data_IF_343702542106
#
_entry.id   IF_343702542106
#
_cell.length_a   1.000
_cell.length_b   1.000
_cell.length_c   1.000
_cell.angle_alpha   90.00
_cell.angle_beta   90.00
_cell.angle_gamma   90.00
#
_symmetry.space_group_name_H-M   'P 1'
#
loop_
_entity.id
_entity.type
_entity.pdbx_description
1 polymer ?
#
# COMPACT_ATOMS: atom_id res chain seq x y z
N UNK A 1 13.17 -25.66 10.23
CA UNK A 1 14.59 -24.39 10.51
C UNK A 1 14.90 -24.35 9.49
N UNK A 2 15.11 -23.37 8.56
CA UNK A 2 15.93 -22.72 7.30
C UNK A 2 16.84 -22.38 7.44
N UNK A 3 18.22 -22.46 7.21
CA UNK A 3 19.35 -22.00 7.73
C UNK A 3 19.79 -20.87 6.54
N UNK A 4 20.02 -19.46 6.57
CA UNK A 4 20.26 -19.03 5.55
C UNK A 4 22.08 -19.00 5.34
N UNK A 5 22.35 -18.24 4.33
CA UNK A 5 23.48 -18.59 3.78
C UNK A 5 24.48 -17.99 5.11
N UNK A 6 23.87 -16.88 5.81
CA UNK A 6 24.68 -16.15 7.21
C UNK A 6 24.80 -16.79 8.27
N UNK A 7 24.72 -18.56 8.20
CA UNK A 7 24.51 -19.37 9.38
C UNK A 7 23.65 -18.95 11.05
N UNK A 8 22.82 -18.11 10.35
CA UNK A 8 21.59 -17.40 11.63
C UNK A 8 20.58 -18.13 11.45
N UNK A 9 20.28 -18.81 12.55
CA UNK A 9 18.94 -19.61 12.70
C UNK A 9 18.14 -18.71 12.10
N UNK A 10 17.08 -18.12 12.02
CA UNK A 10 15.79 -17.83 11.38
C UNK A 10 15.05 -18.12 12.58
N UNK A 11 14.25 -17.69 14.08
CA UNK A 11 13.10 -17.50 14.46
C UNK A 11 11.96 -17.37 13.44
N UNK A 12 11.50 -18.75 12.89
CA UNK A 12 9.89 -19.08 12.14
C UNK A 12 8.70 -19.50 13.44
N UNK A 13 8.96 -17.57 13.86
CA UNK A 13 7.48 -17.85 14.97
C UNK A 13 6.36 -17.42 13.54
N UNK A 14 4.93 -17.87 13.70
CA UNK A 14 4.28 -17.85 13.14
C UNK A 14 3.51 -16.42 13.38
N UNK A 15 3.60 -15.60 12.07
CA UNK A 15 2.75 -13.87 12.40
C UNK A 15 1.21 -14.29 12.64
N UNK A 16 0.79 -13.91 14.17
CA UNK A 16 -0.86 -14.02 14.25
C UNK A 16 -0.88 -13.09 13.83
N UNK A 17 -2.50 -13.85 12.33
CA UNK A 17 -2.91 -12.26 11.53
C UNK A 17 -4.17 -12.24 12.59
N UNK A 18 -5.11 -10.59 12.21
CA UNK A 18 -5.89 -10.84 12.74
C UNK A 18 -7.32 -11.51 12.04
N UNK A 19 -8.21 -12.28 12.61
CA UNK A 19 -9.14 -12.67 11.87
C UNK A 19 -10.12 -12.12 10.74
N UNK A 20 -10.61 -12.03 9.72
CA UNK A 20 -11.68 -11.42 9.47
C UNK A 20 -12.31 -10.74 9.40
N UNK A 21 -13.01 -11.38 10.72
CA UNK A 21 -14.34 -10.84 11.52
C UNK A 21 -13.57 -9.82 12.32
N UNK A 22 -12.60 -9.73 12.90
CA UNK A 22 -11.81 -9.20 14.05
C UNK A 22 -11.87 -7.55 12.70
N UNK A 23 -10.94 -7.71 11.78
CA UNK A 23 -10.74 -7.00 10.48
C UNK A 23 -12.09 -6.33 9.79
N UNK A 24 -13.36 -7.01 9.76
CA UNK A 24 -14.51 -6.23 9.52
C UNK A 24 -14.89 -4.98 10.42
N UNK A 25 -14.56 -5.56 11.79
CA UNK A 25 -14.41 -3.81 12.80
C UNK A 25 -13.56 -2.89 12.53
N UNK A 26 -12.90 -2.92 11.33
CA UNK A 26 -12.03 -1.40 11.10
C UNK A 26 -13.30 -0.47 10.62
N UNK A 27 -14.50 -1.53 9.52
CA UNK A 27 -15.67 -0.12 9.73
C UNK A 27 -16.25 0.26 11.02
N UNK A 28 -16.22 -0.17 12.02
CA UNK A 28 -16.82 0.40 13.11
C UNK A 28 -16.39 1.10 14.03
N UNK A 29 -14.87 1.49 13.18
CA UNK A 29 -14.02 2.75 14.31
C UNK A 29 -14.48 4.19 14.65
N UNK A 30 -14.70 4.61 15.35
CA UNK A 30 -15.30 6.01 15.52
C UNK A 30 -14.28 6.85 16.24
N UNK A 31 -14.42 7.99 15.67
CA UNK A 31 -14.76 8.75 14.54
C UNK A 31 -14.36 7.76 13.27
N UNK A 32 -15.06 8.45 12.62
CA UNK A 32 -15.17 6.91 10.95
C UNK A 32 -14.14 8.00 10.17
N UNK A 33 -13.60 7.17 9.90
CA UNK A 33 -12.39 7.61 8.94
C UNK A 33 -13.35 7.67 7.51
N UNK A 34 -12.12 8.28 6.47
CA UNK A 34 -12.85 8.98 5.03
C UNK A 34 -12.78 7.72 4.26
N UNK A 35 -11.12 7.30 4.50
CA UNK A 35 -11.17 6.01 3.45
C UNK A 35 -10.59 4.86 4.40
N UNK A 36 -10.86 3.67 3.94
CA UNK A 36 -10.05 2.34 4.01
C UNK A 36 -9.49 1.66 3.39
N UNK A 37 -8.46 0.59 3.61
CA UNK A 37 -7.65 0.30 2.92
C UNK A 37 -8.28 -1.57 2.11
N UNK A 38 -8.17 -1.66 1.36
CA UNK A 38 -8.42 -3.08 1.26
C UNK A 38 -7.22 -3.75 0.31
N UNK A 39 -6.63 -5.02 0.70
CA UNK A 39 -6.09 -6.07 0.45
C UNK A 39 -5.90 -6.39 -1.02
N UNK A 40 -5.34 -6.31 -2.03
CA UNK A 40 -6.22 -7.25 -3.15
C UNK A 40 -5.97 -8.20 -3.68
N UNK A 41 -5.28 -9.19 -2.62
CA UNK A 41 -5.08 -10.46 -2.48
C UNK A 41 -4.50 -10.89 -1.80
N UNK A 42 -4.48 -12.67 -1.92
CA UNK A 42 -3.64 -13.65 -0.67
C UNK A 42 -2.75 -13.83 -1.00
N UNK A 43 -1.96 -13.66 -0.25
CA UNK A 43 -0.50 -13.98 -0.69
C UNK A 43 0.50 -14.52 0.76
N UNK A 44 2.04 -15.05 0.59
CA UNK A 44 3.16 -15.33 1.88
C UNK A 44 3.09 -14.10 2.36
N UNK A 45 3.06 -13.77 3.32
CA UNK A 45 3.75 -12.03 3.99
C UNK A 45 4.53 -13.24 4.73
N UNK A 46 5.90 -12.59 4.54
CA UNK A 46 7.21 -12.91 5.66
C UNK A 46 8.04 -12.00 5.59
N UNK A 47 8.20 -11.80 6.91
CA UNK A 47 9.25 -10.71 7.52
C UNK A 47 10.75 -11.57 8.29
N UNK A 48 11.69 -10.70 8.34
CA UNK A 48 12.86 -11.69 9.07
C UNK A 48 12.52 -12.46 10.65
N UNK A 49 11.85 -12.05 11.37
CA UNK A 49 10.70 -12.67 12.37
C UNK A 49 9.90 -13.76 12.32
N UNK A 50 9.38 -14.33 10.95
CA UNK A 50 8.45 -14.82 10.64
C UNK A 50 7.85 -14.95 9.22
N UNK A 51 6.66 -15.64 9.24
CA UNK A 51 5.77 -15.98 7.92
C UNK A 51 4.31 -16.19 8.17
N UNK A 52 2.66 -15.61 7.84
CA UNK A 52 2.07 -15.72 7.75
C UNK A 52 1.26 -16.33 5.98
N UNK A 53 0.23 -16.26 6.28
CA UNK A 53 -0.51 -16.30 5.12
C UNK A 53 -1.50 -14.79 5.09
N UNK A 54 -1.19 -14.01 4.49
CA UNK A 54 -2.11 -13.12 4.55
C UNK A 54 -3.26 -13.28 4.04
N UNK A 55 -4.68 -13.78 4.52
CA UNK A 55 -5.91 -14.11 4.04
C UNK A 55 -6.55 -12.74 3.18
N UNK A 56 -6.57 -12.66 2.26
CA UNK A 56 -7.29 -11.50 1.61
C UNK A 56 -8.52 -12.10 0.62
N UNK A 57 -9.24 -13.20 0.83
CA UNK A 57 -9.90 -13.84 -0.32
C UNK A 57 -10.97 -12.67 -1.17
N UNK A 58 -11.63 -12.95 -2.26
CA UNK A 58 -12.63 -12.17 -2.95
C UNK A 58 -13.63 -12.48 -2.32
N UNK A 59 -14.60 -13.38 -1.80
CA UNK A 59 -15.44 -12.89 -0.90
C UNK A 59 -15.43 -12.02 0.25
N UNK A 60 -13.75 -12.15 1.24
CA UNK A 60 -13.86 -10.95 2.10
C UNK A 60 -14.00 -9.52 1.31
N UNK A 61 -13.61 -9.35 0.36
CA UNK A 61 -13.03 -7.64 -0.20
C UNK A 61 -14.59 -7.39 -0.75
N UNK A 62 -15.01 -8.64 -1.57
CA UNK A 62 -16.98 -8.20 -2.03
C UNK A 62 -17.13 -7.44 -0.83
N UNK A 63 -17.37 -8.61 0.55
CA UNK A 63 -18.08 -7.70 1.49
C UNK A 63 -17.91 -6.64 2.05
N UNK A 64 -16.34 -6.46 2.29
CA UNK A 64 -15.38 -4.94 2.72
C UNK A 64 -16.30 -4.20 2.06
N UNK A 65 -15.85 -3.89 0.52
CA UNK A 65 -15.85 -2.96 -0.81
C UNK A 65 -17.52 -2.66 -0.45
N UNK A 66 -18.38 -3.79 -0.17
CA UNK A 66 -19.99 -3.79 -0.14
C UNK A 66 -20.35 -2.43 1.38
N UNK A 67 -19.65 -2.54 2.09
CA UNK A 67 -19.81 -1.78 3.16
C UNK A 67 -19.05 -0.61 3.23
N UNK A 68 -18.04 -0.72 2.55
CA UNK A 68 -16.99 0.37 2.43
C UNK A 68 -18.24 1.95 1.30
N UNK A 69 -18.67 0.81 0.46
CA UNK A 69 -19.28 1.79 -0.74
C UNK A 69 -20.72 2.55 -0.16
N UNK A 70 -21.26 1.30 0.72
CA UNK A 70 -22.79 1.77 1.22
C UNK A 70 -22.63 2.92 2.56
N UNK A 71 -21.52 3.23 2.83
CA UNK A 71 -21.21 3.79 4.17
C UNK A 71 -20.50 5.07 3.36
N UNK A 72 -20.02 5.43 2.14
CA UNK A 72 -19.65 6.41 1.34
C UNK A 72 -17.94 6.64 1.42
N UNK A 73 -17.40 5.30 1.63
CA UNK A 73 -15.85 5.83 2.14
C UNK A 73 -15.36 5.77 1.06
N UNK A 74 -13.97 6.58 0.90
CA UNK A 74 -13.18 6.08 0.30
C UNK A 74 -12.55 4.57 0.15
N UNK A 75 -11.85 4.70 -1.15
CA UNK A 75 -10.78 2.76 -1.22
C UNK A 75 -9.59 3.10 -1.41
N UNK A 76 -8.51 2.78 -0.87
CA UNK A 76 -7.36 2.71 -1.14
C UNK A 76 -6.96 0.89 -1.51
N UNK A 77 -6.27 0.56 -2.46
CA UNK A 77 -6.53 -0.40 -3.06
C UNK A 77 -4.64 -1.04 -3.16
N UNK A 78 -4.32 -1.58 -1.71
CA UNK A 78 -3.08 -2.23 -2.06
C UNK A 78 -3.32 -3.17 -2.45
N UNK A 79 -1.82 -3.50 -3.25
CA UNK A 79 -2.07 -4.85 -4.43
C UNK A 79 -0.42 -4.83 -4.18
N UNK A 80 0.37 -6.21 -4.31
CA UNK A 80 1.03 -6.56 -3.64
C UNK A 80 2.50 -6.96 -5.19
N UNK A 81 1.18 -7.76 -6.07
CA UNK A 81 2.02 -8.17 -7.22
C UNK A 81 0.60 -7.91 -8.21
N UNK A 82 1.10 -8.20 -9.53
CA UNK A 82 0.17 -7.72 -10.41
C UNK A 82 -1.15 -8.51 -10.52
N UNK A 83 -1.12 -9.64 -10.36
CA UNK A 83 -2.22 -10.44 -9.99
C UNK A 83 -3.40 -9.88 -9.14
N UNK A 84 -3.16 -9.10 -8.29
CA UNK A 84 -3.69 -8.29 -7.33
C UNK A 84 -4.44 -7.06 -8.32
N UNK A 85 -4.32 -6.52 -9.31
CA UNK A 85 -4.67 -5.54 -10.08
C UNK A 85 -5.76 -5.99 -10.61
N UNK A 86 -5.09 -7.51 -11.33
CA UNK A 86 -6.19 -8.34 -12.42
C UNK A 86 -7.51 -8.54 -11.03
N UNK A 87 -7.66 -9.33 -10.27
CA UNK A 87 -8.02 -9.33 -9.03
C UNK A 87 -9.23 -8.16 -8.99
N UNK A 88 -8.86 -6.76 -8.78
CA UNK A 88 -9.64 -5.82 -8.62
C UNK A 88 -10.59 -5.65 -9.44
N UNK A 89 -9.73 -5.78 -11.16
CA UNK A 89 -10.80 -5.60 -12.01
C UNK A 89 -11.81 -6.32 -12.35
N UNK A 90 -11.72 -7.85 -11.48
CA UNK A 90 -12.94 -8.59 -11.40
C UNK A 90 -14.10 -7.76 -10.96
N UNK A 91 -13.73 -6.58 -9.88
CA UNK A 91 -15.06 -5.68 -9.26
C UNK A 91 -15.19 -4.77 -9.93
N UNK A 92 -14.69 -4.31 -10.87
CA UNK A 92 -15.14 -3.31 -12.07
C UNK A 92 -15.94 -3.64 -13.17
N UNK A 93 -15.24 -5.14 -13.50
CA UNK A 93 -16.80 -5.79 -14.23
C UNK A 93 -18.07 -6.31 -13.65
N UNK A 94 -17.92 -6.41 -12.42
CA UNK A 94 -19.35 -6.71 -11.37
C UNK A 94 -19.92 -5.34 -10.92
N UNK A 95 -19.54 -4.15 -11.30
CA UNK A 95 -20.01 -3.00 -10.83
C UNK A 95 -19.82 -2.52 -9.63
N UNK A 96 -19.07 -3.56 -8.97
CA UNK A 96 -18.69 -2.95 -7.38
C UNK A 96 -18.00 -2.32 -7.10
N UNK A 97 -16.50 -1.79 -7.55
CA UNK A 97 -15.83 -0.46 -7.63
C UNK A 97 -16.02 0.09 -8.99
N UNK A 98 -15.99 1.23 -9.03
CA UNK A 98 -16.42 2.10 -9.83
C UNK A 98 -14.90 3.40 -10.48
N UNK A 99 -14.04 3.17 -11.68
CA UNK A 99 -13.29 3.86 -12.15
C UNK A 99 -13.32 5.61 -12.06
N UNK A 100 -12.81 6.26 -11.51
CA UNK A 100 -11.41 6.31 -11.70
C UNK A 100 -11.27 5.32 -10.24
N UNK A 101 -9.61 4.89 -10.19
CA UNK A 101 -9.89 3.94 -8.68
C UNK A 101 -8.38 4.50 -8.39
N UNK A 102 -8.07 3.96 -6.70
CA UNK A 102 -7.05 4.18 -6.04
C UNK A 102 -5.99 3.43 -5.69
N UNK A 103 -4.82 3.04 -6.05
CA UNK A 103 -3.80 1.68 -6.15
C UNK A 103 -2.98 2.74 -5.28
N UNK A 104 -2.35 1.03 -3.95
CA UNK A 104 -1.12 1.18 -3.59
C UNK A 104 -0.60 0.23 -3.86
N UNK A 105 0.90 0.62 -4.81
CA UNK A 105 1.85 -0.62 -5.55
C UNK A 105 2.61 -1.03 -4.44
N UNK A 106 2.56 -1.90 -3.22
CA UNK A 106 3.46 -2.15 -2.10
C UNK A 106 4.56 -3.44 -3.07
N UNK A 107 5.45 -2.67 -3.02
CA UNK A 107 6.93 -3.63 -3.29
C UNK A 107 7.79 -3.93 -2.11
N UNK A 108 8.37 -4.80 -2.06
CA UNK A 108 9.59 -5.29 -1.62
C UNK A 108 9.14 -6.29 -0.29
N UNK A 109 8.26 -6.19 -0.12
CA UNK A 109 7.65 -7.41 1.02
C UNK A 109 7.72 -8.80 0.43
N UNK A 110 8.44 -9.55 0.84
CA UNK A 110 8.39 -10.90 0.83
C UNK A 110 7.08 -11.84 0.92
N UNK A 111 7.10 -12.19 -0.27
CA UNK A 111 5.69 -12.86 -0.94
C UNK A 111 5.00 -12.42 -2.27
N UNK A 112 5.65 -11.06 -2.10
CA UNK A 112 4.80 -9.84 -3.45
C UNK A 112 6.29 -9.79 -4.30
N UNK A 113 6.07 -8.76 -5.15
CA UNK A 113 6.78 -8.16 -6.09
C UNK A 113 8.14 -7.72 -5.39
N UNK A 114 8.97 -7.56 -6.27
CA UNK A 114 10.30 -6.81 -5.59
C UNK A 114 10.53 -5.66 -5.71
N UNK A 115 10.87 -4.80 -5.16
CA UNK A 115 11.40 -2.89 -4.75
C UNK A 115 12.08 -2.99 -5.81
N UNK A 116 11.82 -3.23 -7.25
CA UNK A 116 12.83 -3.10 -8.55
C UNK A 116 11.80 -2.38 -9.06
N UNK A 117 12.87 -1.08 -10.24
CA UNK A 117 12.08 -0.33 -11.20
C UNK A 117 11.36 -1.29 -12.15
N UNK A 118 11.74 -2.83 -12.45
CA UNK A 118 11.11 -3.02 -13.74
C UNK A 118 9.83 -3.74 -13.17
N UNK A 119 10.02 -3.73 -12.05
CA UNK A 119 8.23 -4.25 -11.01
C UNK A 119 7.22 -3.17 -11.00
N UNK A 120 7.98 -2.12 -10.51
CA UNK A 120 7.14 -0.65 -10.55
C UNK A 120 6.46 -0.68 -11.89
N UNK A 121 7.16 -0.72 -12.95
CA UNK A 121 6.58 0.36 -13.96
C UNK A 121 5.97 -0.96 -15.36
N UNK A 122 6.13 -2.08 -14.47
CA UNK A 122 5.30 -3.19 -15.22
C UNK A 122 4.03 -3.39 -14.41
N UNK A 123 3.79 -2.75 -12.99
CA UNK A 123 2.34 -2.92 -11.98
C UNK A 123 1.69 -1.43 -12.69
N UNK A 124 2.95 -0.44 -13.27
CA UNK A 124 1.90 1.04 -13.13
C UNK A 124 1.24 0.85 -14.81
N UNK A 125 1.65 0.24 -15.51
CA UNK A 125 1.28 -0.24 -16.63
C UNK A 125 -0.05 -0.48 -16.91
N UNK A 126 -0.55 -1.52 -15.95
CA UNK A 126 -1.59 -2.55 -15.63
C UNK A 126 -2.87 -1.59 -15.17
N UNK A 127 -2.16 -0.03 -14.55
CA UNK A 127 -3.59 0.74 -13.82
C UNK A 127 -4.54 1.35 -15.09
N UNK A 128 -5.60 0.96 -14.62
CA UNK A 128 -6.81 1.51 -15.32
C UNK A 128 -6.67 2.99 -15.78
N UNK A 129 -7.06 3.57 -17.26
CA UNK A 129 -6.58 4.96 -17.38
C UNK A 129 -7.24 5.90 -16.46
N UNK A 130 -7.22 6.61 -15.99
CA UNK A 130 -7.72 8.13 -14.97
C UNK A 130 -7.72 7.62 -13.52
N UNK A 131 -7.35 6.52 -12.97
CA UNK A 131 -6.83 6.39 -11.91
C UNK A 131 -6.07 6.37 -11.64
N UNK A 132 -5.82 6.71 -9.97
CA UNK A 132 -4.32 7.52 -9.28
C UNK A 132 -3.59 5.97 -8.77
N UNK A 133 -2.35 6.41 -8.30
CA UNK A 133 -1.20 5.29 -7.66
C UNK A 133 -0.35 6.11 -6.52
N UNK A 134 -0.26 5.24 -5.92
CA UNK A 134 1.26 5.55 -5.22
C UNK A 134 1.95 4.45 -4.85
N UNK A 135 3.27 4.56 -4.36
CA UNK A 135 4.16 3.16 -4.36
C UNK A 135 4.32 3.80 -2.83
N UNK A 136 4.38 1.96 -2.14
CA UNK A 136 4.34 1.79 -0.93
C UNK A 136 5.70 0.82 -0.86
N UNK A 137 6.42 1.13 0.09
CA UNK A 137 7.73 0.39 -0.03
C UNK A 137 8.53 0.11 1.06
N UNK A 138 8.82 -1.17 1.50
CA UNK A 138 9.58 -1.04 3.25
C UNK A 138 11.20 -1.03 3.29
N UNK A 139 11.40 -0.73 4.15
CA UNK A 139 12.70 -0.65 4.62
C UNK A 139 13.68 0.25 3.58
N UNK A 140 14.88 -0.23 3.28
CA UNK A 140 16.08 0.80 2.59
C UNK A 140 15.61 1.11 1.28
N UNK A 141 14.81 0.44 0.91
CA UNK A 141 13.89 0.47 -0.68
C UNK A 141 13.03 2.52 -0.81
N UNK A 142 12.36 2.32 0.64
CA UNK A 142 11.71 3.12 0.61
C UNK A 142 11.98 4.54 -0.32
N UNK A 143 13.16 4.95 -0.19
CA UNK A 143 13.49 6.51 -0.44
C UNK A 143 13.57 6.63 -1.98
N UNK A 144 14.08 5.51 -2.03
CA UNK A 144 14.23 5.09 -3.94
C UNK A 144 13.12 5.09 -4.66
N UNK A 145 12.32 4.18 -4.35
CA UNK A 145 11.04 3.99 -5.07
C UNK A 145 10.11 5.21 -4.75
N UNK A 146 10.00 6.02 -3.79
CA UNK A 146 9.59 7.12 -3.49
C UNK A 146 9.48 8.10 -4.76
N UNK A 147 11.07 8.42 -4.90
CA UNK A 147 11.48 9.45 -6.02
C UNK A 147 11.40 8.43 -7.08
N UNK A 148 11.68 7.78 -7.19
CA UNK A 148 11.16 7.20 -8.50
C UNK A 148 9.67 7.15 -9.44
N UNK A 149 8.53 6.98 -8.31
CA UNK A 149 7.16 7.20 -8.28
C UNK A 149 6.85 8.41 -8.50
N UNK A 150 7.28 9.47 -8.03
CA UNK A 150 7.53 10.95 -8.34
C UNK A 150 8.12 11.49 -9.73
N UNK A 151 8.77 10.47 -10.29
CA UNK A 151 9.62 10.85 -11.36
C UNK A 151 8.07 10.46 -12.77
N UNK A 152 7.66 9.25 -12.26
CA UNK A 152 6.43 8.68 -13.04
C UNK A 152 5.07 9.41 -13.06
N UNK A 153 5.30 10.17 -12.12
CA UNK A 153 3.78 11.20 -11.79
C UNK A 153 2.76 10.20 -11.05
N UNK A 154 3.08 9.65 -10.39
CA UNK A 154 2.92 9.20 -9.14
C UNK A 154 2.78 9.82 -8.20
N UNK A 155 1.52 9.17 -6.99
CA UNK A 155 1.55 9.69 -5.34
C UNK A 155 2.60 8.92 -4.40
N UNK A 156 2.60 9.34 -3.32
CA UNK A 156 3.64 8.25 -2.39
C UNK A 156 3.44 8.06 -0.72
N UNK A 157 3.60 7.30 -0.37
CA UNK A 157 3.63 6.91 0.97
C UNK A 157 4.94 7.29 1.47
N UNK A 158 5.15 7.68 2.82
CA UNK A 158 6.57 7.42 3.72
C UNK A 158 5.89 7.78 5.39
N UNK A 159 6.51 7.09 6.05
CA UNK A 159 6.11 7.10 7.18
C UNK A 159 6.90 5.73 8.07
N UNK A 160 7.00 5.78 9.47
CA UNK A 160 7.79 4.95 10.26
C UNK A 160 7.19 3.36 9.96
N UNK A 161 5.81 3.46 9.54
CA UNK A 161 5.41 2.27 8.79
C UNK A 161 6.37 1.41 7.88
N UNK A 162 6.52 1.65 7.13
CA UNK A 162 7.48 1.65 6.31
C UNK A 162 9.04 1.65 6.08
N UNK A 163 9.27 2.86 7.12
CA UNK A 163 10.74 3.09 7.08
C UNK A 163 10.90 3.72 8.14
N UNK A 164 11.70 3.08 9.41
CA UNK A 164 12.76 3.63 10.60
C UNK A 164 13.94 4.12 10.23
N UNK A 165 14.22 4.45 9.23
CA UNK A 165 15.37 4.93 8.77
C UNK A 165 15.54 5.97 8.17
N UNK A 166 16.09 7.27 8.28
CA UNK A 166 16.30 8.33 7.80
C UNK A 166 17.31 8.01 6.71
N UNK A 167 18.41 7.68 7.23
CA UNK A 167 19.93 7.41 6.20
C UNK A 167 19.93 6.52 6.29
N UNK A 168 21.12 5.78 5.59
CA UNK A 168 21.88 4.41 5.86
C UNK A 168 22.54 4.37 7.07
N UNK A 169 22.10 3.59 8.28
CA UNK A 169 22.24 3.51 10.10
C UNK A 169 21.61 4.44 10.37
N UNK A 170 21.11 5.62 9.90
CA UNK A 170 20.69 6.80 10.64
C UNK A 170 18.63 6.44 11.09
N UNK A 171 18.45 6.23 12.40
CA UNK A 171 17.01 6.30 12.64
C UNK A 171 16.27 7.65 12.22
N UNK A 172 15.15 7.54 11.57
CA UNK A 172 14.40 8.77 11.60
C UNK A 172 13.73 8.93 13.05
N UNK A 173 13.55 10.58 13.48
CA UNK A 173 13.12 10.72 14.72
C UNK A 173 11.72 11.25 14.88
N UNK A 174 11.02 10.75 13.56
CA UNK A 174 9.36 10.60 13.67
C UNK A 174 9.06 11.24 12.49
N UNK A 175 7.85 10.79 12.26
CA UNK A 175 6.88 10.80 10.97
C UNK A 175 7.24 12.39 10.12
N UNK A 176 7.29 13.18 11.02
CA UNK A 176 7.51 14.51 10.41
C UNK A 176 8.78 14.60 9.90
N UNK A 177 9.66 14.11 10.08
CA UNK A 177 11.14 14.02 9.82
C UNK A 177 11.30 13.67 8.02
N UNK A 178 10.45 12.30 7.78
CA UNK A 178 10.51 11.79 6.65
C UNK A 178 9.55 12.05 5.67
N UNK A 179 8.13 13.40 6.19
CA UNK A 179 7.33 14.24 5.31
C UNK A 179 8.36 15.11 4.75
N UNK A 180 8.85 16.08 5.74
CA UNK A 180 10.02 16.94 5.21
C UNK A 180 10.44 16.45 4.02
N UNK A 181 11.50 15.67 4.50
CA UNK A 181 12.07 15.37 3.23
C UNK A 181 11.52 14.88 2.02
N UNK A 182 10.24 14.18 1.99
CA UNK A 182 9.49 13.88 0.89
C UNK A 182 9.26 15.12 0.13
N UNK A 183 8.62 16.13 0.46
CA UNK A 183 8.35 17.18 0.72
C UNK A 183 9.00 18.46 -0.21
N UNK A 184 10.15 17.95 0.80
CA UNK A 184 11.66 18.94 -0.20
C UNK A 184 11.63 18.21 -1.02
N UNK A 185 12.11 17.42 -2.14
CA UNK A 185 12.15 16.70 -2.59
C UNK A 185 11.51 16.84 -3.87
N UNK A 186 9.86 16.77 -3.43
CA UNK A 186 8.86 17.33 -4.21
C UNK A 186 9.08 18.55 -4.90
N UNK A 187 9.29 19.43 -4.44
CA UNK A 187 9.78 20.60 -4.31
C UNK A 187 10.97 20.92 -5.54
N UNK A 188 11.70 20.15 -5.26
CA UNK A 188 12.79 20.07 -5.99
C UNK A 188 12.53 19.81 -7.82
N UNK A 189 11.83 18.49 -7.76
CA UNK A 189 11.60 18.13 -8.94
C UNK A 189 10.24 18.80 -9.60
N UNK A 190 9.90 20.12 -9.01
CA UNK A 190 8.73 20.71 -9.48
C UNK A 190 7.27 20.55 -9.30
N UNK A 191 6.96 19.51 -8.39
CA UNK A 191 5.63 18.84 -7.84
C UNK A 191 5.67 19.33 -6.68
N UNK A 192 3.93 20.36 -6.82
CA UNK A 192 3.44 20.65 -5.33
C UNK A 192 2.91 19.70 -4.67
N UNK A 193 2.98 19.98 -3.35
CA UNK A 193 2.29 18.76 -2.44
C UNK A 193 0.23 19.20 -2.04
N UNK A 194 0.13 18.15 -2.41
CA UNK A 194 -2.07 18.75 -2.32
C UNK A 194 -2.05 18.84 -0.78
N UNK A 195 -2.67 19.71 -0.57
CA UNK A 195 -3.60 19.89 0.86
C UNK A 195 -4.38 18.37 0.96
N UNK A 196 -5.00 18.80 2.34
CA UNK A 196 -6.09 17.85 2.37
C UNK A 196 -7.26 17.19 1.51
N UNK A 197 -7.60 18.74 1.38
CA UNK A 197 -8.98 19.21 0.63
C UNK A 197 -8.72 18.54 -1.30
N UNK A 198 -7.22 18.76 -1.75
CA UNK A 198 -7.35 18.51 -2.91
C UNK A 198 -6.94 17.18 -3.09
N UNK A 199 -6.17 16.85 -2.11
CA UNK A 199 -6.46 15.13 -1.74
C UNK A 199 -7.72 14.68 -2.09
N UNK A 200 -9.04 14.83 -1.18
CA UNK A 200 -10.43 14.54 -0.85
C UNK A 200 -10.74 14.47 -2.30
N UNK A 201 -10.44 15.89 -2.94
CA UNK A 201 -11.30 15.60 -4.79
C UNK A 201 -10.74 15.04 -5.52
N UNK A 202 -9.23 14.54 -5.52
CA UNK A 202 -8.31 14.11 -6.26
C UNK A 202 -8.96 12.58 -6.17
N UNK A 203 -9.63 11.81 -4.79
CA UNK A 203 -10.10 10.58 -4.46
C UNK A 203 -11.39 10.47 -4.94
N UNK A 204 -11.66 11.52 -4.69
CA UNK A 204 -13.32 11.28 -4.75
C UNK A 204 -14.02 11.25 -3.47
N UNK A 205 -13.25 11.29 -2.82
CA UNK A 205 -13.76 11.16 -1.46
C UNK A 205 -14.72 12.70 -1.04
N UNK A 206 -16.11 12.46 -0.40
CA UNK A 206 -16.96 13.54 -0.51
C UNK A 206 -17.43 13.66 0.96
N UNK A 207 -16.96 13.00 2.01
CA UNK A 207 -17.03 13.26 3.44
C UNK A 207 -16.24 14.02 3.85
#
# INVERSE_FOLDING_TARGET
KFITKSGKKRLTTEIVQPSLEERLNLLNIDPEPEMHTINAGSFEFRTPYGGSLFKNPQDFNRKYIKRCNKKGFGIEIEVYDSSHITNVLEFVETGLLKSPLHFSLVLGIKGGAEANPANLLHMVDQIPEGSTWQVVTVGKFNLRTTVMAMCMGGNVRTGLEDTIYYGKGELAQGNAQLVKRIVRIAKEIGREVATVDEAKEMLGIKK
#
